data_IF_147043955248
#
_entry.id   IF_147043955248
#
_cell.length_a   1.000
_cell.length_b   1.000
_cell.length_c   1.000
_cell.angle_alpha   90.00
_cell.angle_beta   90.00
_cell.angle_gamma   90.00
#
_symmetry.space_group_name_H-M   'P 1'
#
loop_
_entity.id
_entity.type
_entity.pdbx_description
1 polymer ?
#
# COMPACT_ATOMS: atom_id res chain seq x y z
N UNK A 1 26.28 5.72 -1.00
CA UNK A 1 25.32 5.06 -1.09
C UNK A 1 25.90 3.43 -1.83
N UNK A 2 25.43 2.89 -1.46
CA UNK A 2 25.44 1.29 -2.22
C UNK A 2 24.20 1.41 -3.06
N UNK A 3 24.61 0.39 -4.21
CA UNK A 3 23.20 0.27 -5.26
C UNK A 3 22.19 -0.20 -4.03
N UNK A 4 22.10 -1.24 -3.40
CA UNK A 4 21.23 -1.58 -2.95
C UNK A 4 20.24 -0.48 -2.22
N UNK A 5 20.88 0.52 -1.31
CA UNK A 5 20.24 1.64 -0.48
C UNK A 5 19.61 2.38 -1.78
N UNK A 6 20.55 3.10 -3.02
CA UNK A 6 19.58 3.40 -3.88
C UNK A 6 18.24 3.35 -4.11
N UNK A 7 17.83 1.67 -4.72
CA UNK A 7 17.35 1.12 -5.28
C UNK A 7 15.49 1.32 -3.76
N UNK A 8 16.77 0.50 -2.37
CA UNK A 8 15.84 1.02 -1.31
C UNK A 8 15.22 2.58 -1.15
N UNK A 9 15.73 3.47 -0.97
CA UNK A 9 15.39 4.83 -0.98
C UNK A 9 14.57 5.57 -2.76
N UNK A 10 14.82 4.62 -3.59
CA UNK A 10 13.76 4.66 -4.57
C UNK A 10 12.69 3.83 -4.69
N UNK A 11 12.29 2.99 -3.54
CA UNK A 11 11.25 1.70 -3.36
C UNK A 11 10.37 2.57 -2.55
N UNK A 12 10.81 3.35 -1.54
CA UNK A 12 10.27 4.11 -0.74
C UNK A 12 9.51 5.62 -1.34
N UNK A 13 10.03 6.09 -1.80
CA UNK A 13 9.91 7.40 -2.69
C UNK A 13 8.39 6.84 -3.43
N UNK A 14 9.32 6.02 -4.47
CA UNK A 14 7.96 5.36 -5.24
C UNK A 14 6.64 4.42 -4.63
N UNK A 15 6.76 4.33 -3.21
CA UNK A 15 5.58 4.02 -2.12
C UNK A 15 4.67 5.45 -1.81
N UNK A 16 5.48 6.03 -1.42
CA UNK A 16 4.98 7.67 -0.74
C UNK A 16 3.97 8.28 -1.63
N UNK A 17 4.96 8.80 -3.40
CA UNK A 17 3.80 9.31 -4.45
C UNK A 17 2.72 7.67 -4.76
N UNK A 18 2.79 6.91 -4.74
CA UNK A 18 1.31 6.35 -4.88
C UNK A 18 0.54 5.94 -3.56
N UNK A 19 0.93 5.80 -2.44
CA UNK A 19 -0.06 6.25 -1.37
C UNK A 19 -0.58 7.41 -0.84
N UNK A 20 -0.06 8.77 -1.44
CA UNK A 20 -0.73 10.22 -1.69
C UNK A 20 -1.36 10.29 -2.92
N UNK A 21 -1.26 9.35 -4.18
CA UNK A 21 -2.33 9.04 -4.81
C UNK A 21 -3.78 8.99 -4.50
N UNK A 22 -3.47 7.63 -3.75
CA UNK A 22 -4.45 6.89 -3.10
C UNK A 22 -5.18 7.37 -2.38
N UNK A 23 -4.41 8.52 -1.64
CA UNK A 23 -5.32 9.08 -0.67
C UNK A 23 -6.24 10.44 -1.67
N UNK A 24 -5.53 10.67 -2.73
CA UNK A 24 -6.41 11.79 -3.28
C UNK A 24 -7.36 11.27 -3.89
N UNK A 25 -7.22 9.81 -4.58
CA UNK A 25 -8.92 9.50 -5.02
C UNK A 25 -9.53 8.94 -4.29
N UNK A 26 -9.07 8.73 -3.34
CA UNK A 26 -10.28 8.29 -1.93
C UNK A 26 -10.93 9.76 -1.69
N UNK A 27 -10.38 10.68 -1.30
CA UNK A 27 -11.02 11.84 -0.83
C UNK A 27 -11.85 12.51 -2.31
N UNK A 28 -11.65 12.30 -3.19
CA UNK A 28 -11.98 12.77 -4.40
C UNK A 28 -13.14 11.98 -4.69
N UNK A 29 -13.46 10.66 -4.45
CA UNK A 29 -14.07 9.46 -4.75
C UNK A 29 -14.08 9.30 -6.06
N UNK A 30 -12.98 9.25 -6.66
CA UNK A 30 -12.27 8.53 -8.62
C UNK A 30 -11.73 7.64 -7.73
N UNK A 31 -12.95 6.59 -8.72
CA UNK A 31 -13.00 4.96 -8.56
C UNK A 31 -12.06 4.44 -10.12
N UNK A 32 -10.72 4.81 -9.76
CA UNK A 32 -9.56 4.08 -10.26
C UNK A 32 -9.09 2.68 -10.19
N UNK A 33 -9.24 1.69 -10.87
CA UNK A 33 -8.37 0.58 -10.67
C UNK A 33 -6.99 0.72 -10.09
N UNK A 34 -6.74 -0.32 -9.07
CA UNK A 34 -5.21 0.12 -8.28
C UNK A 34 -5.14 1.31 -7.32
N UNK A 35 -5.60 2.68 -7.67
CA UNK A 35 -5.15 3.97 -6.97
C UNK A 35 -6.82 3.87 -6.07
N UNK A 36 -7.62 3.32 -6.42
CA UNK A 36 -9.18 3.22 -5.16
C UNK A 36 -9.17 1.95 -4.88
N UNK A 37 -8.76 1.27 -3.61
CA UNK A 37 -9.12 0.21 -2.75
C UNK A 37 -10.36 -0.31 -3.32
N UNK A 38 -10.78 -1.00 -3.79
CA UNK A 38 -11.96 -1.76 -4.11
C UNK A 38 -12.51 -1.02 -5.00
N UNK A 39 -12.49 -0.46 -5.89
CA UNK A 39 -13.20 1.00 -6.80
C UNK A 39 -14.26 0.39 -6.97
N UNK A 40 -14.60 -0.86 -7.35
CA UNK A 40 -16.04 -1.33 -7.91
C UNK A 40 -16.89 -1.99 -6.70
N UNK A 41 -16.79 -1.79 -5.38
CA UNK A 41 -17.28 -2.35 -4.30
C UNK A 41 -18.05 -0.96 -3.81
N UNK A 42 -18.99 -0.84 -3.51
CA UNK A 42 -20.17 -0.16 -2.74
C UNK A 42 -20.07 1.11 -1.45
N UNK A 43 -19.13 1.77 -1.14
CA UNK A 43 -19.16 2.41 -0.13
C UNK A 43 -19.19 3.54 0.55
N UNK A 44 -19.74 4.37 1.64
CA UNK A 44 -20.24 5.61 1.86
C UNK A 44 -19.03 6.02 1.80
N UNK A 45 -19.36 7.57 2.06
CA UNK A 45 -18.33 8.90 1.58
C UNK A 45 -17.33 8.83 2.44
N UNK A 46 -17.72 8.46 3.96
CA UNK A 46 -17.25 9.01 5.11
C UNK A 46 -15.61 7.38 5.28
N UNK A 47 -16.52 6.30 4.63
CA UNK A 47 -15.43 5.10 5.05
C UNK A 47 -14.10 5.54 4.04
N UNK A 48 -14.46 5.89 2.85
CA UNK A 48 -13.62 6.52 1.80
C UNK A 48 -12.81 7.79 2.04
N UNK A 49 -13.48 8.44 2.43
CA UNK A 49 -12.62 9.85 3.57
C UNK A 49 -11.44 9.53 4.58
N UNK A 50 -12.20 8.04 5.52
CA UNK A 50 -10.99 7.43 6.73
C UNK A 50 -10.12 6.79 5.40
N UNK A 51 -9.87 6.18 4.77
CA UNK A 51 -9.00 5.17 3.59
C UNK A 51 -8.03 6.59 3.47
N UNK A 52 -8.69 7.67 2.54
CA UNK A 52 -8.20 8.44 2.10
C UNK A 52 -6.68 9.35 3.56
N UNK A 53 -7.19 9.13 4.73
CA UNK A 53 -6.45 9.43 5.85
C UNK A 53 -5.49 8.87 5.92
N UNK A 54 -5.87 7.21 6.15
CA UNK A 54 -4.52 6.44 6.11
C UNK A 54 -3.90 6.20 5.47
N UNK A 55 -4.06 6.27 4.28
CA UNK A 55 -3.28 6.56 2.89
C UNK A 55 -2.44 7.65 3.05
N UNK A 56 -2.79 8.51 3.36
CA UNK A 56 -1.94 9.89 3.45
C UNK A 56 -0.73 9.80 4.69
N UNK A 57 -1.32 8.95 5.78
CA UNK A 57 -0.34 8.66 6.95
C UNK A 57 0.44 7.96 6.07
N UNK A 58 0.73 7.18 5.54
CA UNK A 58 1.52 5.96 4.63
C UNK A 58 2.05 6.66 3.45
N UNK A 59 1.95 7.81 2.99
CA UNK A 59 2.05 8.31 1.99
C UNK A 59 3.55 8.84 3.62
N UNK A 60 3.14 10.02 4.25
CA UNK A 60 3.89 10.04 5.46
C UNK A 60 5.37 10.12 5.58
N UNK A 61 5.22 8.22 6.15
CA UNK A 61 6.25 7.51 6.93
C UNK A 61 6.77 7.22 6.02
N UNK A 62 6.09 6.72 4.57
CA UNK A 62 7.56 6.41 3.58
C UNK A 62 7.74 7.58 2.71
N UNK A 63 8.17 8.72 2.56
CA UNK A 63 8.23 9.88 2.10
C UNK A 63 9.28 10.01 3.25
N UNK A 64 9.07 10.04 4.62
CA UNK A 64 10.32 10.25 6.07
C UNK A 64 11.35 9.27 5.76
N UNK A 65 10.96 8.18 5.94
CA UNK A 65 11.89 7.15 5.87
C UNK A 65 12.65 6.87 4.44
N UNK A 66 12.26 7.62 3.31
CA UNK A 66 12.83 8.09 1.79
C UNK A 66 14.15 8.99 2.31
N UNK A 67 13.81 10.04 3.11
CA UNK A 67 14.62 11.18 3.29
C UNK A 67 16.11 10.52 3.84
N UNK A 68 16.38 9.25 4.65
CA UNK A 68 17.85 9.22 4.99
C UNK A 68 16.83 7.54 5.83
N UNK A 69 16.73 6.27 4.87
CA UNK A 69 16.62 5.11 5.14
C UNK A 69 17.35 4.62 6.30
N UNK A 70 18.84 4.67 6.55
CA UNK A 70 19.62 4.86 7.33
C UNK A 70 19.49 4.88 8.67
N UNK A 71 19.60 6.17 9.00
CA UNK A 71 18.72 6.50 10.16
C UNK A 71 17.80 6.59 10.30
N UNK A 72 16.81 6.25 9.50
CA UNK A 72 15.64 6.08 9.90
C UNK A 72 15.55 4.42 10.09
N UNK A 73 16.44 3.64 9.74
CA UNK A 73 16.21 2.30 10.20
C UNK A 73 14.94 1.77 10.53
N UNK A 74 14.60 2.33 12.29
CA UNK A 74 13.31 1.80 12.86
C UNK A 74 12.00 2.14 12.45
N UNK A 75 11.53 3.26 11.25
CA UNK A 75 10.71 3.38 10.73
C UNK A 75 10.92 2.70 9.92
N UNK A 76 12.18 2.30 8.95
CA UNK A 76 11.70 1.42 7.91
C UNK A 76 11.22 -0.23 8.43
N UNK A 77 11.55 -0.69 9.43
CA UNK A 77 11.17 -1.71 9.73
C UNK A 77 9.71 -1.79 10.37
N UNK A 78 9.21 -0.59 11.03
CA UNK A 78 7.60 -0.35 11.02
C UNK A 78 7.08 -0.49 10.17
N UNK A 79 7.37 0.19 9.15
CA UNK A 79 6.73 0.03 7.74
C UNK A 79 6.99 -1.37 7.17
N UNK A 80 7.28 -2.40 7.30
CA UNK A 80 7.80 -3.76 6.75
C UNK A 80 6.69 -4.35 7.49
N UNK A 81 6.92 -4.48 8.76
CA UNK A 81 5.90 -5.18 9.36
C UNK A 81 4.48 -4.33 9.41
N UNK A 82 3.71 -3.21 9.82
CA UNK A 82 2.82 -2.75 9.26
C UNK A 82 2.03 -3.15 7.85
N UNK A 83 3.27 -3.30 6.73
CA UNK A 83 2.95 -4.27 5.21
C UNK A 83 2.63 -5.34 5.25
N UNK A 84 3.15 -6.07 6.26
CA UNK A 84 2.91 -7.07 6.15
C UNK A 84 1.47 -7.43 7.02
N UNK A 85 1.01 -6.94 7.84
CA UNK A 85 -0.18 -6.82 8.50
C UNK A 85 -1.35 -6.35 7.50
N UNK A 86 -1.10 -5.23 6.85
CA UNK A 86 -1.87 -4.88 5.72
C UNK A 86 -2.35 -5.72 4.68
N UNK A 87 -1.40 -6.76 4.11
CA UNK A 87 -1.41 -8.10 3.33
C UNK A 87 -1.92 -9.31 3.98
N UNK A 88 -2.09 -9.35 5.23
CA UNK A 88 -2.84 -10.26 5.70
C UNK A 88 -4.34 -9.97 5.86
N UNK A 89 -4.28 -8.63 5.89
CA UNK A 89 -5.70 -7.91 6.22
C UNK A 89 -6.45 -7.67 4.68
N UNK A 90 -5.68 -7.67 3.62
CA UNK A 90 -6.46 -8.01 1.93
C UNK A 90 -6.24 -8.91 1.82
N UNK A 91 -5.67 -10.04 2.86
CA UNK A 91 -5.64 -11.38 2.13
C UNK A 91 -6.95 -11.72 2.64
N UNK A 92 -7.65 -11.56 4.11
CA UNK A 92 -8.86 -11.83 4.60
C UNK A 92 -9.58 -11.42 4.27
N UNK A 93 -9.95 -10.42 3.57
CA UNK A 93 -11.19 -9.19 3.30
C UNK A 93 -11.26 -10.33 1.46
N UNK A 94 -10.43 -10.67 0.56
CA UNK A 94 -10.41 -11.08 -0.14
C UNK A 94 -10.73 -12.14 -0.36
N UNK A 95 -10.77 -13.22 0.72
CA UNK A 95 -11.04 -14.89 1.15
C UNK A 95 -12.54 -15.17 1.44
N UNK A 96 -12.52 -14.42 2.68
CA UNK A 96 -13.72 -14.47 3.22
C UNK A 96 -14.82 -13.41 2.93
N UNK A 97 -14.59 -12.01 2.22
CA UNK A 97 -16.15 -11.17 1.76
C UNK A 97 -17.17 -11.85 0.76
N UNK A 98 -18.01 -12.23 0.92
CA UNK A 98 -19.50 -12.26 -0.35
C UNK A 98 -19.33 -10.81 -1.01
N UNK A 99 -18.51 -10.55 -1.95
CA UNK A 99 -18.61 -9.56 -3.07
C UNK A 99 -19.94 -10.07 -3.99
N UNK A 100 -20.29 -11.07 -3.86
CA UNK A 100 -21.32 -11.60 -4.85
C UNK A 100 -22.49 -10.86 -4.49
N UNK A 101 -22.47 -11.17 -3.55
CA UNK A 101 -24.16 -10.57 -2.56
C UNK A 101 -23.66 -8.89 -2.43
N UNK A 102 -22.73 -8.40 -2.63
CA UNK A 102 -22.96 -6.56 -2.73
C UNK A 102 -23.16 -6.22 -4.41
N UNK A 103 -22.37 -6.73 -5.28
CA UNK A 103 -22.77 -6.45 -6.81
C UNK A 103 -22.47 -7.89 -7.11
N UNK A 104 -23.30 -8.64 -8.27
CA UNK A 104 -22.48 -9.62 -8.64
C UNK A 104 -21.45 -9.27 -10.36
N UNK A 105 -21.32 -8.44 -10.28
CA UNK A 105 -20.12 -7.62 -11.29
C UNK A 105 -19.31 -7.95 -10.91
N UNK A 106 -18.99 -7.79 -9.45
CA UNK A 106 -17.71 -7.70 -8.91
C UNK A 106 -16.68 -8.95 -8.93
N UNK A 107 -16.03 -9.00 -9.79
CA UNK A 107 -14.70 -9.72 -10.03
C UNK A 107 -13.68 -9.67 -9.19
N UNK A 108 -13.49 -10.65 -8.26
CA UNK A 108 -12.49 -10.65 -6.77
C UNK A 108 -11.67 -11.36 -7.44
N UNK A 109 -10.69 -11.59 -8.85
CA UNK A 109 -9.75 -11.79 -9.12
C UNK A 109 -8.55 -10.52 -9.05
N UNK A 110 -9.63 -9.35 -9.98
CA UNK A 110 -8.76 -8.03 -9.63
C UNK A 110 -8.32 -7.48 -8.49
N UNK A 111 -8.80 -7.85 -7.20
CA UNK A 111 -8.55 -7.34 -5.95
C UNK A 111 -7.01 -8.34 -5.67
N UNK A 112 -6.79 -9.54 -6.23
CA UNK A 112 -6.33 -10.58 -5.69
C UNK A 112 -5.14 -9.90 -6.39
N UNK A 113 -5.19 -9.61 -7.93
CA UNK A 113 -3.66 -9.01 -8.61
C UNK A 113 -3.17 -7.60 -8.01
N UNK A 114 -4.01 -6.87 -7.41
CA UNK A 114 -4.00 -5.79 -6.47
C UNK A 114 -3.26 -5.98 -5.26
N UNK A 115 -3.63 -7.15 -4.70
CA UNK A 115 -2.94 -7.46 -3.58
C UNK A 115 -1.83 -8.17 -3.97
N UNK A 116 -1.80 -9.08 -5.03
CA UNK A 116 -0.18 -9.28 -5.66
C UNK A 116 0.94 -8.41 -6.06
N UNK A 117 0.45 -7.58 -6.45
CA UNK A 117 1.29 -6.14 -6.80
C UNK A 117 1.93 -5.36 -5.73
N UNK A 118 0.64 -5.70 -4.44
CA UNK A 118 1.54 -5.11 -3.49
C UNK A 118 2.24 -5.89 -2.35
N UNK A 119 1.90 -7.14 -2.86
CA UNK A 119 2.88 -8.49 -2.12
C UNK A 119 4.58 -8.05 -2.68
N UNK A 120 4.59 -8.15 -4.02
CA UNK A 120 5.35 -8.01 -4.53
C UNK A 120 6.48 -6.52 -4.82
N UNK A 121 5.55 -5.26 -4.21
CA UNK A 121 6.60 -4.25 -4.13
C UNK A 121 6.89 -4.31 -2.44
N UNK A 122 6.34 -4.77 -1.50
CA UNK A 122 6.22 -4.73 -0.44
C UNK A 122 7.83 -6.22 -0.06
N UNK A 123 8.05 -7.11 -0.48
CA UNK A 123 9.04 -7.80 -1.22
C UNK A 123 10.18 -7.99 -1.55
N UNK A 124 9.91 -6.48 -2.51
CA UNK A 124 10.81 -5.67 -2.87
C UNK A 124 11.89 -5.20 -2.02
N UNK A 125 10.96 -3.90 -0.80
CA UNK A 125 11.44 -3.49 0.24
C UNK A 125 11.88 -4.05 1.32
N UNK A 126 11.97 -5.62 1.44
CA UNK A 126 11.99 -6.38 2.18
C UNK A 126 13.83 -7.11 1.96
N UNK A 127 13.63 -7.34 0.61
CA UNK A 127 14.79 -7.84 0.03
C UNK A 127 15.71 -6.61 -0.02
N UNK A 128 15.73 -5.41 -0.30
CA UNK A 128 16.84 -4.11 -0.38
C UNK A 128 16.65 -3.69 0.74
N UNK A 129 15.86 -4.02 1.87
CA UNK A 129 15.96 -3.16 3.20
C UNK A 129 17.05 -4.12 3.87
N UNK A 130 17.16 -5.38 4.15
CA UNK A 130 18.44 -7.07 4.10
C UNK A 130 19.57 -6.55 3.56
N UNK A 131 19.51 -6.46 2.29
CA UNK A 131 20.80 -6.27 1.55
C UNK A 131 21.31 -4.54 1.75
N UNK A 132 21.00 -3.47 2.27
CA UNK A 132 21.57 -2.36 2.48
C UNK A 132 21.69 -2.21 3.90
N UNK A 133 21.74 -3.59 5.12
CA UNK A 133 22.52 -3.64 6.31
C UNK A 133 23.36 -4.75 6.79
N UNK A 134 23.71 -5.88 5.67
CA UNK A 134 24.43 -6.55 5.45
C UNK A 134 25.98 -5.67 5.07
#
# INVERSE_FOLDING_TARGET
MSTDQKILKGLLFAGAVYFAAISTVHMLGIKVPMLFIFFNVPSNAYQDRIISFLAFGWAVFLFTAFTDPQKNSALVKAILVAGAGALIGLSIINSFTDFQSLDPAINVNIFWLETAGVFAYWLSLVIFYVRSNR
#
